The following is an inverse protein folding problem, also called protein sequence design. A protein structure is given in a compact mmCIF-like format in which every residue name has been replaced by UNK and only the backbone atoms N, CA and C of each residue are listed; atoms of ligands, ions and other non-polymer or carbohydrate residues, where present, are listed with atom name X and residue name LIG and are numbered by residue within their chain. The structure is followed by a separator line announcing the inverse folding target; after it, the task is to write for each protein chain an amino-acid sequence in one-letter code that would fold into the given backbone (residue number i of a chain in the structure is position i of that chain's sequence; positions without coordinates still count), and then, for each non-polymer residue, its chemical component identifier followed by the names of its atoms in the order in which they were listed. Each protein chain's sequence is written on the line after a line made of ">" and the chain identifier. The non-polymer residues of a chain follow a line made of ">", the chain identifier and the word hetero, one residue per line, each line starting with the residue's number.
data_IF_633615498674
#
_entry.id   IF_633615498674
#
_cell.length_a   1.000
_cell.length_b   1.000
_cell.length_c   1.000
_cell.angle_alpha   90.00
_cell.angle_beta   90.00
_cell.angle_gamma   90.00
#
_symmetry.space_group_name_H-M   'P 1'
#
loop_
_entity.id
_entity.type
_entity.pdbx_description
1 polymer ?
#
# COMPACT_ATOMS: atom_id res chain seq x y z
N UNK A 1 36.32 -43.59 0.35
CA UNK A 1 35.53 -42.88 -1.33
C UNK A 1 34.57 -41.80 -1.02
N UNK A 2 35.43 -40.62 -1.55
CA UNK A 2 34.62 -38.99 -1.38
C UNK A 2 33.74 -39.41 -2.59
N UNK A 3 32.78 -38.60 -2.68
CA UNK A 3 31.68 -38.26 -3.51
C UNK A 3 31.35 -36.60 -3.71
N UNK A 4 32.06 -36.09 -4.36
CA UNK A 4 32.00 -34.63 -4.74
C UNK A 4 30.31 -34.29 -5.52
N UNK A 5 29.42 -33.71 -4.83
CA UNK A 5 28.52 -32.72 -5.31
C UNK A 5 28.93 -31.79 -5.50
N UNK A 6 28.90 -31.91 -7.18
CA UNK A 6 28.83 -30.04 -7.47
C UNK A 6 27.37 -29.51 -7.39
N UNK A 7 27.57 -28.44 -6.69
CA UNK A 7 26.40 -27.67 -6.16
C UNK A 7 26.66 -26.95 -7.24
N UNK A 8 25.87 -27.29 -8.90
CA UNK A 8 25.82 -25.74 -9.98
C UNK A 8 24.69 -24.45 -9.51
N UNK A 9 25.49 -23.46 -8.92
CA UNK A 9 25.15 -21.88 -9.00
C UNK A 9 24.64 -21.79 -10.34
N UNK A 10 23.42 -21.84 -10.35
CA UNK A 10 22.64 -21.28 -11.39
C UNK A 10 22.34 -19.41 -11.34
N UNK A 11 23.64 -18.49 -11.57
CA UNK A 11 23.26 -17.25 -11.56
C UNK A 11 22.12 -16.71 -12.30
N UNK A 12 20.59 -16.41 -11.66
CA UNK A 12 20.18 -15.65 -12.25
C UNK A 12 20.42 -14.38 -11.95
N UNK A 13 21.12 -13.19 -12.82
CA UNK A 13 20.79 -12.16 -13.27
C UNK A 13 19.86 -11.40 -13.93
N UNK A 14 18.75 -11.80 -13.28
CA UNK A 14 17.54 -10.73 -13.39
C UNK A 14 17.22 -9.85 -12.25
N UNK A 15 17.49 -8.33 -12.73
CA UNK A 15 16.92 -7.36 -11.75
C UNK A 15 15.56 -7.15 -11.94
N UNK A 16 15.15 -8.55 -10.96
CA UNK A 16 13.47 -8.28 -10.38
C UNK A 16 13.60 -7.04 -9.36
N UNK A 17 13.87 -5.91 -9.75
CA UNK A 17 13.51 -4.96 -9.06
C UNK A 17 12.04 -5.18 -8.26
N UNK A 18 12.29 -5.62 -7.10
CA UNK A 18 11.11 -6.02 -6.02
C UNK A 18 11.48 -4.36 -4.95
N UNK A 19 9.94 -4.09 -4.56
CA UNK A 19 9.73 -3.05 -3.76
C UNK A 19 10.75 -2.75 -2.94
N UNK A 20 11.66 -1.59 -2.74
CA UNK A 20 12.38 -1.61 -1.72
C UNK A 20 11.93 -1.28 -0.34
N UNK A 21 10.97 -1.82 0.53
CA UNK A 21 10.23 -1.43 2.03
C UNK A 21 11.54 -0.92 2.46
N UNK A 22 11.21 0.23 2.80
CA UNK A 22 11.99 0.66 3.76
C UNK A 22 11.38 0.62 5.69
N UNK A 23 12.65 -0.10 6.35
CA UNK A 23 11.58 -0.49 7.80
C UNK A 23 12.63 0.10 8.72
N UNK A 24 11.79 0.10 10.19
CA UNK A 24 12.26 1.13 10.80
C UNK A 24 13.70 1.14 10.97
N UNK A 25 14.63 1.98 11.61
CA UNK A 25 15.85 1.79 12.28
C UNK A 25 16.53 2.06 10.59
N UNK A 26 16.23 2.25 9.74
CA UNK A 26 17.16 2.21 8.28
C UNK A 26 17.52 3.66 7.93
N UNK A 27 18.18 3.93 7.59
CA UNK A 27 19.06 5.32 6.76
C UNK A 27 18.25 5.19 5.27
N UNK A 28 18.01 6.39 4.77
CA UNK A 28 17.60 6.78 3.26
C UNK A 28 18.92 6.95 2.77
N UNK A 29 19.60 6.62 1.67
CA UNK A 29 20.91 6.50 1.61
C UNK A 29 20.99 7.53 0.62
N UNK A 30 21.65 8.29 0.30
CA UNK A 30 21.93 9.85 -0.46
C UNK A 30 21.94 9.50 -2.17
N UNK A 31 21.65 10.37 -2.75
CA UNK A 31 21.65 9.41 -4.54
C UNK A 31 21.08 8.25 -4.35
N UNK A 32 20.47 6.86 -3.70
CA UNK A 32 19.78 5.99 -3.99
C UNK A 32 18.50 6.27 -3.96
N UNK A 33 17.88 5.69 -5.13
CA UNK A 33 16.32 5.19 -5.41
C UNK A 33 15.55 3.99 -4.62
N UNK A 34 14.39 4.44 -4.51
CA UNK A 34 13.80 3.54 -3.78
C UNK A 34 12.38 3.79 -4.61
N UNK A 35 12.34 2.50 -5.01
CA UNK A 35 11.24 2.48 -6.11
C UNK A 35 10.47 1.45 -5.87
N UNK A 36 8.92 1.74 -6.40
CA UNK A 36 7.58 1.67 -6.33
C UNK A 36 7.87 -0.20 -7.44
N UNK A 37 7.11 -1.20 -6.74
CA UNK A 37 6.74 -2.16 -7.20
C UNK A 37 6.66 -2.34 -9.29
N UNK A 38 6.09 -1.62 -9.75
CA UNK A 38 5.90 -1.03 -11.05
C UNK A 38 6.98 -0.08 -11.68
N UNK A 39 7.77 0.27 -10.90
CA UNK A 39 8.80 1.39 -11.51
C UNK A 39 8.29 2.30 -11.80
N UNK A 40 7.33 3.24 -11.16
CA UNK A 40 6.86 4.07 -11.92
C UNK A 40 7.21 5.62 -10.62
N UNK A 41 7.56 4.59 -9.59
CA UNK A 41 7.33 6.58 -8.27
C UNK A 41 8.88 5.96 -7.58
N UNK A 42 9.79 6.66 -7.37
CA UNK A 42 10.55 6.51 -6.78
C UNK A 42 10.50 7.83 -5.28
N UNK A 43 11.54 7.09 -3.98
CA UNK A 43 11.96 7.76 -3.30
C UNK A 43 13.44 8.10 -3.47
N UNK A 44 13.38 9.49 -3.15
CA UNK A 44 15.24 10.09 -3.39
C UNK A 44 15.53 10.97 -2.27
N UNK A 45 16.78 10.21 -1.49
CA UNK A 45 17.51 11.49 -0.51
C UNK A 45 18.39 12.42 -1.41
N UNK A 46 18.28 13.73 -1.89
CA UNK A 46 18.73 14.36 -2.99
C UNK A 46 20.29 14.95 -2.25
N UNK A 47 21.64 15.01 -3.12
CA UNK A 47 22.74 15.29 -2.93
C UNK A 47 22.28 17.04 -2.38
N UNK A 48 21.46 17.39 -2.65
CA UNK A 48 20.99 18.85 -2.50
C UNK A 48 20.44 19.23 -0.71
N UNK A 49 20.42 17.71 0.01
CA UNK A 49 19.46 17.55 0.99
C UNK A 49 18.34 17.43 1.24
N UNK A 50 17.43 17.61 0.20
CA UNK A 50 16.32 17.37 0.03
C UNK A 50 15.40 15.42 -0.12
N UNK A 51 14.58 15.44 0.84
CA UNK A 51 13.98 14.03 0.88
C UNK A 51 12.98 14.26 -0.52
N UNK A 52 12.78 13.56 -1.57
CA UNK A 52 11.67 13.86 -2.40
C UNK A 52 11.12 12.40 -3.04
N UNK A 53 9.77 12.34 -3.09
CA UNK A 53 9.09 11.33 -3.83
C UNK A 53 8.84 11.99 -5.37
N UNK A 54 9.20 10.65 -6.10
CA UNK A 54 9.31 11.39 -7.65
C UNK A 54 8.08 10.47 -8.53
N UNK A 55 7.72 10.65 -9.60
CA UNK A 55 7.21 9.54 -10.46
C UNK A 55 8.70 9.80 -11.34
N UNK A 56 7.98 8.52 -12.67
CA UNK A 56 9.09 8.33 -13.32
C UNK A 56 9.64 9.00 -14.24
N UNK A 57 9.07 10.02 -14.94
CA UNK A 57 9.86 10.80 -15.65
C UNK A 57 10.27 11.77 -14.47
N UNK A 58 10.89 12.36 -13.16
CA UNK A 58 11.24 12.71 -12.75
C UNK A 58 10.30 14.15 -12.40
N UNK A 59 9.14 13.93 -12.37
CA UNK A 59 8.35 15.47 -11.49
C UNK A 59 8.16 14.88 -10.36
N UNK A 60 8.61 15.97 -9.25
CA UNK A 60 8.14 15.60 -7.86
C UNK A 60 6.93 15.54 -7.33
N UNK A 61 6.67 14.90 -6.43
CA UNK A 61 4.58 14.70 -6.22
C UNK A 61 4.76 14.95 -5.05
N UNK A 62 5.94 14.88 -4.12
CA UNK A 62 5.81 15.50 -2.43
C UNK A 62 7.44 15.72 -2.06
N UNK A 63 8.14 16.65 -1.26
CA UNK A 63 8.96 17.03 -0.88
C UNK A 63 9.21 16.93 0.73
N UNK A 64 10.32 17.00 1.53
CA UNK A 64 10.62 17.42 3.08
C UNK A 64 10.52 18.68 3.16
N UNK A 65 11.00 19.61 1.86
CA UNK A 65 11.40 20.86 2.07
C UNK A 65 12.94 21.45 2.22
N UNK A 66 13.61 20.59 2.79
CA UNK A 66 14.91 20.29 3.43
C UNK A 66 16.33 20.76 2.88
N UNK A 67 16.08 21.25 0.97
CA UNK A 67 17.41 21.83 0.31
C UNK A 67 18.25 22.48 0.85
N UNK A 68 19.36 22.03 0.90
CA UNK A 68 20.29 23.42 1.22
C UNK A 68 20.81 22.90 2.69
N UNK A 69 20.06 22.02 3.39
CA UNK A 69 20.26 21.90 4.84
C UNK A 69 20.29 20.53 5.34
N UNK A 70 19.86 19.31 4.23
CA UNK A 70 19.54 18.12 5.27
C UNK A 70 21.09 17.18 5.15
N UNK A 71 21.52 16.70 5.86
CA UNK A 71 22.62 16.28 5.78
C UNK A 71 22.59 14.41 5.56
N UNK A 72 21.23 14.10 6.68
CA UNK A 72 20.69 12.80 6.65
C UNK A 72 19.23 12.46 6.56
N UNK A 73 18.63 11.47 5.57
CA UNK A 73 17.24 10.72 6.57
C UNK A 73 17.69 10.09 6.58
N UNK A 74 16.55 9.33 7.68
CA UNK A 74 16.15 8.45 8.21
C UNK A 74 14.97 7.80 9.01
N UNK A 75 13.85 6.63 8.43
CA UNK A 75 13.29 6.04 9.08
C UNK A 75 14.10 5.30 10.35
N UNK A 76 13.17 6.19 11.39
CA UNK A 76 14.07 5.84 12.76
C UNK A 76 13.50 4.82 13.54
N UNK A 77 13.93 4.14 14.77
CA UNK A 77 13.17 2.83 15.45
C UNK A 77 12.41 2.97 16.12
N UNK A 78 11.81 4.27 16.65
CA UNK A 78 10.40 4.70 17.01
C UNK A 78 9.63 4.94 16.14
N UNK A 79 9.90 4.81 14.61
CA UNK A 79 8.68 4.81 13.97
C UNK A 79 8.48 5.89 13.04
N UNK A 80 9.47 7.06 13.41
CA UNK A 80 9.63 8.23 12.84
C UNK A 80 10.12 8.43 11.66
N UNK A 81 9.95 9.03 10.49
CA UNK A 81 10.81 9.45 9.16
C UNK A 81 11.01 11.01 9.12
N UNK A 82 12.44 10.97 9.44
CA UNK A 82 13.29 12.40 10.21
C UNK A 82 14.91 12.60 9.20
N UNK A 83 14.48 13.79 8.66
CA UNK A 83 15.78 14.56 7.52
C UNK A 83 16.29 15.82 9.37
N UNK A 84 18.06 15.27 8.96
CA UNK A 84 18.46 16.17 9.64
C UNK A 84 19.27 17.14 8.55
N UNK A 85 19.64 18.44 9.78
CA UNK A 85 20.64 19.46 9.58
C UNK A 85 21.81 19.09 10.15
N UNK A 86 23.03 19.67 10.14
CA UNK A 86 24.17 19.19 10.90
C UNK A 86 24.20 19.40 12.21
N UNK A 87 24.86 19.25 13.03
CA UNK A 87 24.41 18.67 14.40
C UNK A 87 23.44 18.09 14.87
N UNK A 88 22.85 17.04 14.08
CA UNK A 88 21.91 16.15 14.59
C UNK A 88 20.57 16.84 14.70
N UNK A 89 20.14 18.04 14.25
CA UNK A 89 18.93 19.07 14.29
C UNK A 89 17.97 18.91 13.31
N UNK A 90 16.64 18.00 13.96
CA UNK A 90 15.62 17.88 13.29
C UNK A 90 15.39 18.69 12.44
N UNK A 91 14.88 19.12 11.19
CA UNK A 91 14.17 19.76 10.32
C UNK A 91 13.44 19.60 9.14
N UNK A 92 13.28 18.21 9.00
CA UNK A 92 11.89 17.45 8.58
C UNK A 92 11.46 16.39 9.61
N UNK A 93 10.07 16.29 9.90
CA UNK A 93 9.62 14.77 10.81
C UNK A 93 8.43 14.47 10.39
N UNK A 94 7.81 13.59 10.23
CA UNK A 94 6.35 12.98 9.72
C UNK A 94 5.56 12.87 10.86
N UNK A 95 6.40 13.39 12.35
CA UNK A 95 5.55 13.29 13.75
C UNK A 95 4.51 12.08 13.32
N UNK A 96 5.49 11.19 13.17
CA UNK A 96 4.80 9.40 13.71
C UNK A 96 5.78 8.80 14.85
N UNK A 97 6.71 9.48 15.28
CA UNK A 97 7.18 8.76 16.58
C UNK A 97 6.42 8.09 17.91
N UNK A 98 6.39 7.26 17.91
CA UNK A 98 5.85 6.49 19.30
C UNK A 98 4.19 5.80 18.28
N UNK A 99 4.12 6.25 17.26
CA UNK A 99 3.09 5.14 16.33
C UNK A 99 2.82 3.97 16.14
N UNK A 100 4.33 3.31 16.55
CA UNK A 100 4.79 2.02 16.29
C UNK A 100 4.95 1.42 15.00
N UNK A 101 5.05 2.80 14.10
CA UNK A 101 5.63 2.52 12.59
C UNK A 101 6.86 1.90 12.45
N UNK A 102 6.87 0.92 11.79
CA UNK A 102 7.68 -0.46 11.06
C UNK A 102 7.87 -0.42 9.43
N UNK A 103 7.19 0.58 8.82
CA UNK A 103 7.10 0.23 7.43
C UNK A 103 7.16 1.69 6.78
N UNK A 104 7.81 1.51 5.88
CA UNK A 104 7.86 3.23 5.06
C UNK A 104 7.43 2.35 4.04
N UNK A 105 6.36 3.17 2.63
CA UNK A 105 6.26 2.05 1.56
C UNK A 105 6.00 3.21 0.48
N UNK A 106 6.88 3.25 -0.98
CA UNK A 106 6.41 4.00 -1.99
C UNK A 106 5.63 3.20 -2.89
N UNK A 107 4.21 3.61 -3.35
CA UNK A 107 3.54 2.14 -3.66
C UNK A 107 3.43 2.99 -4.95
N UNK A 108 2.71 1.65 -5.53
CA UNK A 108 1.91 1.94 -7.34
C UNK A 108 0.91 3.10 -7.94
N UNK A 109 0.11 3.49 -7.07
CA UNK A 109 -0.14 4.61 -7.12
C UNK A 109 0.28 6.02 -6.83
N UNK A 110 1.66 6.15 -6.45
CA UNK A 110 2.17 7.37 -6.55
C UNK A 110 1.94 7.95 -4.80
N UNK A 111 1.44 7.11 -4.08
CA UNK A 111 1.69 7.85 -2.50
C UNK A 111 2.75 6.98 -1.87
N UNK A 112 3.69 8.13 -1.03
CA UNK A 112 4.29 7.19 0.05
C UNK A 112 3.82 7.37 1.56
N UNK A 113 3.71 6.05 1.84
CA UNK A 113 2.92 6.08 3.02
C UNK A 113 3.84 5.05 4.44
N UNK A 114 3.49 5.61 5.50
CA UNK A 114 4.44 5.55 6.49
C UNK A 114 2.74 4.43 7.64
N UNK A 115 3.52 3.13 7.51
CA UNK A 115 2.99 1.96 8.23
C UNK A 115 2.43 1.65 9.72
N UNK A 116 2.35 1.22 10.79
CA UNK A 116 1.96 0.94 11.77
C UNK A 116 1.31 -0.41 11.48
N UNK A 117 1.43 -1.74 11.35
CA UNK A 117 0.58 -2.95 10.99
C UNK A 117 -0.45 -2.12 9.21
N UNK A 118 -1.95 -2.10 9.99
CA UNK A 118 -2.46 -2.17 8.77
C UNK A 118 -3.17 -0.69 8.63
N UNK A 119 -2.40 -0.26 9.99
CA UNK A 119 -2.67 1.29 10.09
C UNK A 119 -2.23 1.94 9.55
N UNK A 120 -2.78 2.91 8.45
CA UNK A 120 -1.51 4.16 7.68
C UNK A 120 -1.68 5.02 8.85
N UNK A 121 -0.32 6.10 9.44
CA UNK A 121 0.23 6.50 10.32
C UNK A 121 0.64 7.83 9.90
N UNK A 122 0.79 8.20 8.27
CA UNK A 122 1.34 9.11 7.82
C UNK A 122 1.31 8.71 6.55
N UNK A 123 0.94 9.63 6.09
CA UNK A 123 1.06 9.82 4.03
C UNK A 123 1.25 10.93 3.43
N UNK A 124 2.11 10.83 2.26
CA UNK A 124 2.05 11.80 1.40
C UNK A 124 1.14 12.38 0.74
N UNK A 125 -0.13 11.52 0.76
CA UNK A 125 -1.61 11.94 -0.17
C UNK A 125 -1.26 12.34 -1.55
N UNK A 126 -0.13 11.74 -2.11
CA UNK A 126 0.13 12.26 -3.51
C UNK A 126 -0.36 10.89 -4.24
N UNK A 127 -1.44 10.03 -3.89
CA UNK A 127 -1.93 8.64 -4.47
C UNK A 127 -2.72 9.89 -5.56
N UNK A 128 -2.49 8.84 -6.92
CA UNK A 128 -3.05 9.15 -8.10
C UNK A 128 -4.37 8.49 -8.18
N UNK A 129 -5.06 9.17 -7.88
CA UNK A 129 -6.83 9.03 -7.91
C UNK A 129 -6.95 8.63 -9.40
N UNK A 130 -7.27 7.84 -10.30
CA UNK A 130 -7.97 7.24 -11.23
C UNK A 130 -8.96 7.92 -10.98
N UNK A 131 -9.68 8.43 -10.23
CA UNK A 131 -11.25 9.22 -10.25
C UNK A 131 -11.62 9.83 -11.35
N UNK A 132 -10.48 10.34 -12.15
CA UNK A 132 -10.98 11.20 -13.31
C UNK A 132 -11.58 10.16 -14.60
N UNK A 133 -12.08 9.18 -14.36
CA UNK A 133 -13.38 8.35 -15.26
C UNK A 133 -14.83 9.13 -14.53
N UNK A 134 -14.71 10.35 -15.22
CA UNK A 134 -16.11 10.88 -15.29
C UNK A 134 -16.86 9.63 -16.64
N UNK A 135 -16.59 8.93 -17.07
CA UNK A 135 -17.77 7.84 -17.83
C UNK A 135 -18.90 7.04 -17.31
N UNK A 136 -19.67 7.88 -17.66
CA UNK A 136 -21.20 7.66 -17.40
C UNK A 136 -21.49 6.24 -18.46
N UNK A 137 -21.96 5.09 -17.19
CA UNK A 137 -21.36 3.95 -17.69
C UNK A 137 -22.24 2.89 -17.02
N UNK A 138 -23.46 2.88 -16.87
CA UNK A 138 -24.68 1.88 -16.24
C UNK A 138 -23.61 0.16 -16.02
N UNK A 139 -23.39 -0.19 -15.24
CA UNK A 139 -22.93 -1.05 -14.50
C UNK A 139 -21.84 -1.99 -15.19
N UNK A 140 -21.24 -2.61 -14.29
CA UNK A 140 -20.15 -3.35 -14.43
C UNK A 140 -19.41 -3.19 -14.76
N UNK A 141 -18.15 -3.08 -13.89
CA UNK A 141 -16.94 -3.53 -13.97
C UNK A 141 -15.70 -1.85 -13.85
N UNK A 142 -15.86 -0.90 -13.06
CA UNK A 142 -15.12 0.09 -12.56
C UNK A 142 -13.64 0.34 -13.23
N UNK A 143 -13.12 0.48 -14.39
CA UNK A 143 -11.72 0.49 -14.95
C UNK A 143 -11.00 1.31 -13.63
N UNK A 144 -10.10 0.63 -13.12
CA UNK A 144 -9.18 0.97 -11.90
C UNK A 144 -9.39 0.33 -10.81
N UNK A 145 -10.05 -0.81 -10.86
CA UNK A 145 -10.11 -2.13 -9.90
C UNK A 145 -10.30 -1.22 -8.20
N UNK A 146 -11.44 -0.23 -8.20
CA UNK A 146 -11.83 -0.01 -6.97
C UNK A 146 -13.28 -0.11 -7.19
N UNK A 147 -13.88 0.21 -5.75
CA UNK A 147 -15.45 0.12 -5.15
C UNK A 147 -15.68 1.30 -4.46
N UNK A 148 -16.85 2.11 -4.45
CA UNK A 148 -17.28 2.81 -3.70
C UNK A 148 -18.33 2.39 -3.09
N UNK A 149 -18.28 3.14 -1.87
CA UNK A 149 -19.50 3.11 -0.60
C UNK A 149 -21.07 2.49 -1.20
N UNK A 150 -21.38 0.99 -0.27
CA UNK A 150 -22.24 0.75 -0.64
C UNK A 150 -22.31 -0.32 -1.75
N UNK A 151 -21.13 -1.02 -1.98
CA UNK A 151 -20.67 -2.03 -2.76
C UNK A 151 -21.06 -3.39 -2.01
N UNK A 152 -21.83 -4.28 -2.48
CA UNK A 152 -22.28 -5.28 -2.08
C UNK A 152 -21.82 -6.58 -2.84
N UNK A 153 -21.00 -7.69 -2.08
CA UNK A 153 -20.11 -8.67 -2.99
C UNK A 153 -20.88 -10.31 -2.95
N UNK A 154 -20.98 -10.05 -4.08
CA UNK A 154 -21.74 -11.79 -4.82
C UNK A 154 -20.62 -12.63 -4.06
N UNK A 155 -20.95 -14.11 -4.00
CA UNK A 155 -20.00 -14.76 -4.09
C UNK A 155 -19.46 -15.31 -5.43
N UNK A 156 -18.06 -15.78 -5.18
CA UNK A 156 -17.16 -15.64 -5.88
C UNK A 156 -16.86 -15.05 -7.53
N UNK A 157 -17.97 -13.46 -7.41
CA UNK A 157 -17.58 -12.41 -8.25
C UNK A 157 -15.86 -11.41 -7.78
N UNK A 158 -15.28 -11.40 -8.86
CA UNK A 158 -13.80 -11.16 -8.60
C UNK A 158 -14.08 -9.70 -8.82
N UNK A 159 -13.13 -8.88 -8.21
CA UNK A 159 -12.85 -7.45 -8.83
C UNK A 159 -11.05 -7.59 -8.72
N UNK A 160 -11.17 -7.11 -9.79
CA UNK A 160 -9.69 -6.94 -10.08
C UNK A 160 -8.55 -5.64 -10.06
N UNK A 161 -7.59 -5.52 -9.80
CA UNK A 161 -6.75 -4.30 -9.95
C UNK A 161 -6.53 -4.67 -11.45
N UNK A 162 -6.06 -3.08 -12.06
CA UNK A 162 -6.34 -2.25 -13.51
C UNK A 162 -5.22 -3.58 -14.01
N UNK A 163 -4.33 -3.78 -14.20
CA UNK A 163 -3.37 -4.79 -14.63
C UNK A 163 -3.75 -6.49 -14.40
N UNK A 164 -5.08 -7.08 -13.18
CA UNK A 164 -5.51 -8.19 -13.64
C UNK A 164 -4.39 -8.66 -12.88
N UNK A 165 -3.31 -8.46 -11.95
CA UNK A 165 -2.41 -9.27 -11.53
C UNK A 165 -2.76 -10.07 -10.47
N UNK A 166 -4.13 -9.25 -9.50
CA UNK A 166 -4.55 -9.11 -8.44
C UNK A 166 -5.87 -9.41 -8.70
N UNK A 167 -6.93 -9.85 -7.46
CA UNK A 167 -8.53 -9.61 -7.19
C UNK A 167 -9.09 -9.51 -5.79
N UNK A 168 -9.50 -9.09 -5.34
CA UNK A 168 -10.29 -9.53 -4.36
C UNK A 168 -11.63 -10.02 -4.70
N UNK A 169 -11.56 -11.62 -3.76
CA UNK A 169 -13.08 -11.97 -3.84
C UNK A 169 -13.86 -12.38 -2.56
N UNK A 170 -15.17 -12.63 -2.53
CA UNK A 170 -15.79 -13.20 -1.80
C UNK A 170 -16.48 -14.68 -2.03
N UNK A 171 -15.55 -15.81 -0.93
CA UNK A 171 -15.44 -16.78 -1.50
C UNK A 171 -16.91 -17.39 -1.74
N UNK A 172 -17.18 -19.38 -2.01
CA UNK A 172 -18.13 -19.08 -1.13
C UNK A 172 -18.08 -20.00 0.32
N UNK A 173 -17.07 -20.08 0.80
CA UNK A 173 -16.88 -20.64 1.62
C UNK A 173 -17.11 -19.67 3.06
N UNK A 174 -17.30 -18.17 2.42
CA UNK A 174 -17.65 -17.14 3.32
C UNK A 174 -16.18 -16.30 3.72
N UNK A 175 -15.11 -16.79 3.30
CA UNK A 175 -14.19 -15.73 3.28
C UNK A 175 -13.81 -14.38 2.12
N UNK A 176 -13.07 -13.11 3.00
CA UNK A 176 -13.30 -12.55 1.79
C UNK A 176 -11.69 -12.96 1.47
N UNK A 177 -11.05 -12.44 0.77
CA UNK A 177 -10.36 -13.26 0.03
C UNK A 177 -9.48 -12.13 -1.02
N UNK A 178 -8.21 -11.32 -0.99
CA UNK A 178 -7.34 -10.53 -1.57
C UNK A 178 -6.40 -11.79 -2.02
N UNK A 179 -5.73 -11.53 -3.40
CA UNK A 179 -5.39 -12.87 -4.69
C UNK A 179 -4.32 -12.38 -5.53
N UNK A 180 -3.23 -13.06 -5.42
CA UNK A 180 -3.16 -12.88 -6.60
C UNK A 180 -3.84 -14.06 -8.04
N UNK A 181 -3.64 -12.99 -9.72
CA UNK A 181 -4.31 -13.69 -10.27
C UNK A 181 -4.41 -15.31 -10.64
N UNK A 182 -2.94 -16.17 -10.31
CA UNK A 182 -2.51 -17.55 -10.14
C UNK A 182 -3.44 -17.88 -8.82
N UNK A 183 -4.14 -17.45 -8.04
CA UNK A 183 -4.86 -18.02 -6.78
C UNK A 183 -4.17 -17.71 -5.88
N UNK A 184 -3.32 -17.64 -5.23
CA UNK A 184 -1.90 -17.11 -4.26
C UNK A 184 -2.59 -15.99 -3.20
N UNK A 185 -3.11 -16.53 -2.04
CA UNK A 185 -4.16 -15.48 -1.01
C UNK A 185 -2.58 -14.75 -0.67
N UNK A 186 -2.70 -13.09 -0.60
CA UNK A 186 -2.03 -12.16 -0.26
C UNK A 186 -2.60 -11.83 1.37
N UNK A 187 -3.91 -11.97 1.58
CA UNK A 187 -4.64 -11.51 2.60
C UNK A 187 -5.74 -11.75 2.35
N UNK A 188 -6.69 -12.06 3.87
CA UNK A 188 -7.51 -12.78 4.12
C UNK A 188 -8.61 -12.53 5.17
N UNK A 189 -9.67 -12.32 5.31
CA UNK A 189 -10.56 -11.91 6.50
C UNK A 189 -10.66 -12.62 7.60
N UNK A 190 -10.26 -14.18 7.38
CA UNK A 190 -10.62 -15.48 8.22
C UNK A 190 -12.04 -15.59 8.34
N UNK A 191 -12.81 -15.72 7.72
CA UNK A 191 -14.42 -15.79 7.99
C UNK A 191 -14.70 -16.92 7.52
N UNK A 192 -13.64 -17.77 6.58
CA UNK A 192 -14.25 -19.45 6.19
C UNK A 192 -15.09 -19.67 7.05
N UNK A 193 -16.21 -20.44 7.02
CA UNK A 193 -17.40 -21.40 6.88
C UNK A 193 -18.33 -20.36 8.48
N UNK A 194 -17.90 -18.85 8.04
CA UNK A 194 -19.00 -18.17 8.98
C UNK A 194 -18.96 -16.74 8.41
N UNK A 195 -18.93 -16.48 6.98
CA UNK A 195 -19.32 -15.41 6.51
C UNK A 195 -20.03 -15.66 5.31
N UNK A 196 -21.23 -15.28 5.47
CA UNK A 196 -22.85 -14.95 4.92
C UNK A 196 -22.40 -14.13 3.78
N UNK A 197 -22.10 -12.82 4.07
CA UNK A 197 -22.27 -11.54 3.30
C UNK A 197 -21.09 -10.81 3.21
N UNK A 198 -20.46 -9.80 2.38
CA UNK A 198 -19.41 -9.06 2.39
C UNK A 198 -20.05 -7.69 1.66
N UNK A 199 -19.73 -6.55 2.24
CA UNK A 199 -20.05 -5.37 2.26
C UNK A 199 -19.03 -4.39 2.27
N UNK A 200 -18.81 -3.19 1.20
CA UNK A 200 -18.27 -2.45 1.80
C UNK A 200 -19.17 -1.03 1.53
N UNK A 201 -19.60 -0.80 3.01
CA UNK A 201 -20.88 -0.17 3.04
C UNK A 201 -20.61 1.34 3.14
N UNK A 202 -21.46 1.86 3.14
CA UNK A 202 -22.33 3.71 2.89
C UNK A 202 -21.24 4.07 3.80
N UNK A 203 -20.88 3.68 5.24
CA UNK A 203 -20.24 4.31 6.17
C UNK A 203 -18.66 4.30 6.33
N UNK A 204 -18.47 3.76 4.96
CA UNK A 204 -17.35 3.68 4.42
C UNK A 204 -16.48 2.14 5.30
N UNK A 205 -17.16 1.51 5.54
CA UNK A 205 -16.37 0.23 6.51
C UNK A 205 -16.35 -0.81 5.09
N UNK A 206 -15.85 -1.47 5.18
CA UNK A 206 -15.84 -2.57 4.61
C UNK A 206 -15.62 -4.16 5.43
N UNK A 207 -16.66 -5.02 5.75
CA UNK A 207 -17.35 -5.46 6.71
C UNK A 207 -18.06 -7.14 6.06
N UNK A 208 -17.07 -8.08 6.90
CA UNK A 208 -18.39 -9.35 6.32
C UNK A 208 -19.33 -9.99 7.66
N UNK A 209 -20.49 -10.24 7.61
CA UNK A 209 -21.26 -10.79 8.29
C UNK A 209 -21.63 -12.26 8.39
N UNK A 210 -22.01 -12.49 9.67
CA UNK A 210 -22.12 -14.16 9.75
C UNK A 210 -24.16 -14.49 8.92
N UNK A 211 -24.07 -15.11 9.41
CA UNK A 211 -25.69 -15.95 8.91
C UNK A 211 -26.86 -14.91 9.86
N UNK A 212 -26.61 -14.56 10.86
CA UNK A 212 -27.21 -13.82 12.21
C UNK A 212 -27.46 -11.92 11.73
N UNK A 213 -26.70 -11.92 10.72
CA UNK A 213 -26.52 -10.68 10.24
C UNK A 213 -25.18 -9.88 11.29
N UNK A 214 -24.72 -10.69 12.10
CA UNK A 214 -23.35 -10.05 13.27
C UNK A 214 -22.11 -9.89 12.22
N UNK A 215 -21.64 -8.85 12.85
CA UNK A 215 -20.00 -8.46 12.02
C UNK A 215 -18.60 -9.53 12.65
N UNK A 216 -18.45 -10.50 11.47
CA UNK A 216 -17.27 -11.10 12.04
C UNK A 216 -15.76 -10.57 11.38
N UNK A 217 -16.24 -9.87 10.94
CA UNK A 217 -14.72 -9.24 10.11
C UNK A 217 -14.60 -7.87 9.63
N UNK A 218 -14.19 -6.71 10.31
CA UNK A 218 -14.16 -5.38 9.66
C UNK A 218 -12.94 -4.30 9.77
N UNK A 219 -12.61 -3.97 8.68
CA UNK A 219 -11.64 -2.77 8.39
C UNK A 219 -11.64 -1.71 9.24
N UNK A 220 -12.82 -1.73 10.44
CA UNK A 220 -12.74 -0.74 11.34
C UNK A 220 -12.51 1.13 10.79
N UNK A 221 -13.18 1.16 9.43
CA UNK A 221 -13.38 2.27 8.30
C UNK A 221 -14.25 2.88 8.85
N UNK A 222 -15.60 2.97 9.82
CA UNK A 222 -16.79 3.34 9.85
C UNK A 222 -16.35 4.89 10.21
N UNK A 223 -17.38 5.79 9.45
CA UNK A 223 -17.53 6.94 9.82
C UNK A 223 -16.57 7.85 9.39
N UNK A 224 -15.67 7.86 8.90
CA UNK A 224 -14.34 7.91 8.46
C UNK A 224 -14.08 8.72 7.20
N UNK A 225 -14.58 8.69 6.75
CA UNK A 225 -15.34 9.45 5.31
C UNK A 225 -14.29 8.40 4.32
N UNK A 226 -14.35 7.51 4.72
CA UNK A 226 -14.03 6.28 2.99
C UNK A 226 -14.72 6.65 1.84
N UNK A 227 -14.10 6.99 0.92
CA UNK A 227 -14.56 7.27 -0.67
C UNK A 227 -14.69 6.36 -1.59
N UNK A 228 -13.55 5.08 -1.35
CA UNK A 228 -13.16 3.77 -2.02
C UNK A 228 -12.32 2.82 -1.55
N UNK A 229 -12.58 1.46 -1.78
CA UNK A 229 -11.36 0.31 -1.67
C UNK A 229 -11.26 0.18 -2.89
N UNK A 230 -9.84 -0.35 -3.02
CA UNK A 230 -9.28 -0.17 -3.89
C UNK A 230 -8.41 -1.77 -3.89
N UNK A 231 -8.37 -2.25 -5.02
CA UNK A 231 -7.48 -3.05 -5.69
C UNK A 231 -6.39 -2.91 -6.16
N UNK A 232 -4.98 -2.82 -5.68
CA UNK A 232 -4.12 -1.77 -6.55
C UNK A 232 -3.28 -3.01 -7.24
N UNK A 233 -2.45 -2.28 -7.99
CA UNK A 233 -1.62 -3.05 -8.83
C UNK A 233 0.18 -3.50 -8.18
N UNK A 234 0.12 -2.99 -7.08
CA UNK A 234 1.01 -3.40 -6.40
C UNK A 234 1.09 -4.51 -5.35
N UNK A 235 -0.34 -4.88 -5.68
CA UNK A 235 -0.94 -6.19 -4.98
C UNK A 235 -0.73 -5.66 -2.79
N UNK A 236 -1.94 -4.44 -3.04
CA UNK A 236 -1.97 -3.94 -1.79
C UNK A 236 -3.87 -4.00 -1.90
N UNK A 237 -4.44 -3.56 -0.80
CA UNK A 237 -5.97 -3.59 -0.40
C UNK A 237 -5.95 -2.89 -0.36
N UNK A 238 -6.76 -1.23 -0.22
CA UNK A 238 -6.39 -0.20 0.53
C UNK A 238 -7.87 0.66 0.78
N UNK A 239 -8.37 0.65 1.93
CA UNK A 239 -9.46 1.83 1.78
C UNK A 239 -9.34 3.26 2.03
N UNK A 240 -9.62 4.24 1.30
CA UNK A 240 -9.17 5.37 1.38
C UNK A 240 -10.28 6.22 1.64
N UNK A 241 -9.81 7.71 2.09
CA UNK A 241 -10.66 9.10 2.00
C UNK A 241 -9.85 10.05 0.88
N UNK A 242 -10.10 9.93 -0.13
CA UNK A 242 -9.74 10.72 -1.42
C UNK A 242 -8.60 9.42 -1.46
N UNK A 243 -7.08 10.51 -1.60
CA UNK A 243 -5.73 10.20 -1.66
C UNK A 243 -4.94 9.27 -0.35
N UNK A 244 -6.02 10.01 0.79
CA UNK A 244 -5.29 9.18 2.15
C UNK A 244 -5.80 7.84 2.63
N UNK A 245 -4.99 6.96 2.63
CA UNK A 245 -5.23 5.77 3.14
C UNK A 245 -5.76 5.38 4.44
N UNK A 246 -6.68 5.17 5.13
CA UNK A 246 -7.49 4.30 5.76
C UNK A 246 -7.24 3.63 7.11
N UNK A 247 -7.12 2.21 5.94
CA UNK A 247 -6.61 0.91 6.22
C UNK A 247 -5.87 0.13 4.82
N UNK A 248 -5.52 -1.08 5.32
CA UNK A 248 -4.49 -1.43 3.99
C UNK A 248 -4.71 -3.45 4.57
N UNK A 249 -4.40 -3.90 3.31
CA UNK A 249 -4.04 -5.54 4.06
C UNK A 249 -2.70 -5.87 4.15
N UNK A 250 -1.89 -4.32 4.12
CA UNK A 250 0.10 -4.47 4.54
C UNK A 250 0.59 -5.77 3.38
N UNK A 251 0.46 -5.98 1.96
CA UNK A 251 1.62 -6.60 1.39
C UNK A 251 3.25 -5.75 1.51
#
# INVERSE_FOLDING_TARGET
>A
MRRHLLALTLMFCGLLFNAQIIYNGQNIQQDKRYWSDNGQYYLLFQKDGNLVLYNRSARPLWESKTTNRGTQAIFQSDGNLVVYAPGNRPIFSSNTNGKRATKLSVQNDGNLVIYNRSSPVWASNTSNDDSNNNGGGNGWGFRGGGVNPGFAFYKNSKIYSANRNYYLVFQNDGNLVFSRNNGEAIWASGTDNKGSRAEFQQDGNLVVYDSYNKAVWSSNTQNRGATRLAVQDDGNLVVYQNSTPLWSSER
#
